data_IF_259639207665
#
_entry.id   IF_259639207665
#
_cell.length_a   1.000
_cell.length_b   1.000
_cell.length_c   1.000
_cell.angle_alpha   90.00
_cell.angle_beta   90.00
_cell.angle_gamma   90.00
#
_symmetry.space_group_name_H-M   'P 1'
#
loop_
_entity.id
_entity.type
_entity.pdbx_description
1 polymer ?
#
# COMPACT_ATOMS: atom_id res chain seq x y z
N UNK A 1 -18.56 -4.94 7.64
CA UNK A 1 -16.84 -4.50 7.56
C UNK A 1 -16.99 -4.71 6.20
N UNK A 2 -16.68 -3.59 5.39
CA UNK A 2 -16.12 -3.36 4.01
C UNK A 2 -14.67 -4.29 3.67
N UNK A 3 -15.03 -5.64 2.96
CA UNK A 3 -14.00 -6.09 2.53
C UNK A 3 -13.42 -5.68 1.30
N UNK A 4 -12.00 -5.04 1.11
CA UNK A 4 -11.47 -5.06 0.10
C UNK A 4 -10.74 -6.51 -0.35
N UNK A 5 -11.66 -6.74 -1.69
CA UNK A 5 -11.46 -8.24 -2.68
C UNK A 5 -10.48 -7.65 -3.66
N UNK A 6 -9.42 -6.75 -3.83
CA UNK A 6 -8.42 -6.61 -4.43
C UNK A 6 -7.82 -5.03 -4.69
N UNK A 7 -7.61 -4.76 -3.20
CA UNK A 7 -6.77 -3.52 -2.72
C UNK A 7 -6.21 -2.78 -3.35
N UNK A 8 -5.26 -3.43 -4.11
CA UNK A 8 -3.65 -2.76 -5.57
C UNK A 8 -4.97 -2.66 -6.67
N UNK A 9 -5.77 -3.22 -7.07
CA UNK A 9 -6.59 -2.90 -8.03
C UNK A 9 -7.17 -1.74 -8.48
N UNK A 10 -7.62 -0.80 -7.44
CA UNK A 10 -8.24 0.49 -7.26
C UNK A 10 -7.26 1.78 -6.79
N UNK A 11 -5.86 1.31 -6.68
CA UNK A 11 -4.76 2.15 -6.62
C UNK A 11 -4.76 3.48 -7.74
N UNK A 12 -4.86 4.57 -7.36
CA UNK A 12 -4.62 5.99 -8.10
C UNK A 12 -3.25 5.29 -8.81
N UNK A 13 -3.03 5.62 -9.83
CA UNK A 13 -1.63 5.58 -10.67
C UNK A 13 -0.65 6.38 -10.45
N UNK A 14 -0.80 8.00 -9.96
CA UNK A 14 -0.15 9.14 -9.93
C UNK A 14 0.32 8.96 -8.53
N UNK A 15 0.39 8.40 -7.34
CA UNK A 15 0.43 8.45 -6.43
C UNK A 15 1.42 7.19 -6.04
N UNK A 16 2.50 7.24 -5.15
CA UNK A 16 3.31 5.70 -4.64
C UNK A 16 1.76 4.79 -3.74
N UNK A 17 2.46 3.10 -4.18
CA UNK A 17 1.82 2.54 -3.13
C UNK A 17 1.53 2.66 -2.19
N UNK A 18 2.54 3.06 -1.58
CA UNK A 18 2.83 3.48 0.32
C UNK A 18 2.24 4.29 0.73
N UNK A 19 2.09 5.59 0.08
CA UNK A 19 1.54 6.73 -0.06
C UNK A 19 -0.11 6.75 0.33
N UNK A 20 -0.86 5.23 -0.61
CA UNK A 20 -2.05 5.36 -0.66
C UNK A 20 -2.03 4.13 0.66
N UNK A 21 -2.13 3.77 0.91
CA UNK A 21 -2.19 2.53 2.12
C UNK A 21 -1.71 3.44 3.09
N UNK A 22 -0.66 4.04 3.46
CA UNK A 22 -0.51 5.31 4.47
C UNK A 22 -1.08 6.14 4.95
N UNK A 23 -2.47 6.61 3.49
CA UNK A 23 -3.42 7.67 3.86
C UNK A 23 -4.04 7.14 4.94
N UNK A 24 -5.18 5.94 4.84
CA UNK A 24 -5.58 5.35 5.60
C UNK A 24 -5.24 5.52 6.76
N UNK A 25 -3.99 5.35 7.59
CA UNK A 25 -3.61 5.32 8.62
C UNK A 25 -3.50 6.56 9.33
N UNK A 26 -3.51 7.55 8.51
CA UNK A 26 -3.04 9.57 8.72
C UNK A 26 -4.29 9.39 8.46
N UNK A 27 -5.57 9.72 7.61
CA UNK A 27 -6.96 9.85 8.03
C UNK A 27 -7.60 9.20 9.34
N UNK A 28 -7.37 7.80 9.49
CA UNK A 28 -8.45 7.35 10.62
C UNK A 28 -8.19 6.90 11.62
N UNK A 29 -6.60 7.37 11.41
CA UNK A 29 -6.03 6.71 13.14
C UNK A 29 -4.98 7.82 13.57
N UNK A 30 -4.59 9.12 12.83
CA UNK A 30 -3.95 9.90 13.44
C UNK A 30 -2.56 9.90 13.29
N UNK A 31 -1.95 8.99 12.73
CA UNK A 31 -0.53 8.61 12.66
C UNK A 31 0.09 9.61 12.29
N UNK A 32 1.22 9.63 12.38
CA UNK A 32 2.38 10.42 11.78
C UNK A 32 2.43 9.68 10.32
N UNK A 33 3.01 10.15 9.29
CA UNK A 33 3.38 9.83 7.63
C UNK A 33 4.47 8.94 7.62
N UNK A 34 5.15 9.42 8.74
CA UNK A 34 6.46 8.38 9.31
C UNK A 34 6.00 6.98 9.55
N UNK A 35 4.98 7.26 10.36
CA UNK A 35 3.99 5.65 10.90
C UNK A 35 3.21 5.11 10.25
N UNK A 36 2.61 5.70 9.58
CA UNK A 36 1.91 5.51 8.62
C UNK A 36 2.06 4.16 7.38
N UNK A 37 3.82 5.28 6.86
CA UNK A 37 4.67 4.59 5.88
C UNK A 37 5.47 3.36 6.47
N UNK A 38 5.68 3.00 7.70
CA UNK A 38 5.38 1.92 8.16
C UNK A 38 4.92 1.07 8.12
N UNK A 39 3.51 0.80 8.72
CA UNK A 39 2.28 0.03 8.08
C UNK A 39 1.87 -0.21 7.02
N UNK A 40 2.29 0.71 6.16
CA UNK A 40 1.85 0.44 4.97
C UNK A 40 3.11 -1.08 4.60
N UNK A 41 4.19 -0.84 4.46
CA UNK A 41 4.91 -1.48 4.10
C UNK A 41 4.67 -2.82 5.24
N UNK A 42 4.09 -3.07 6.56
CA UNK A 42 3.35 -4.01 7.32
C UNK A 42 2.60 -4.90 6.57
N UNK A 43 1.66 -3.58 5.70
CA UNK A 43 0.66 -4.63 4.89
C UNK A 43 0.77 -4.95 3.95
N UNK A 44 2.06 -4.43 3.30
CA UNK A 44 2.39 -5.20 2.08
C UNK A 44 3.23 -6.21 2.22
N UNK A 45 3.92 -6.76 3.33
CA UNK A 45 4.67 -8.16 3.72
C UNK A 45 4.11 -9.21 4.20
N UNK A 46 2.47 -8.22 4.74
CA UNK A 46 1.41 -9.40 5.27
C UNK A 46 0.45 -9.63 3.95
N UNK A 47 0.46 -9.57 2.62
CA UNK A 47 0.16 -9.78 1.34
C UNK A 47 0.85 -9.71 0.62
N UNK A 48 2.09 -10.16 0.74
CA UNK A 48 3.47 -11.15 0.17
C UNK A 48 3.90 -10.11 -1.11
N UNK A 49 3.96 -8.93 -0.58
CA UNK A 49 4.39 -7.88 -2.09
C UNK A 49 6.40 -8.35 -1.56
N UNK A 50 6.86 -9.02 -2.37
CA UNK A 50 8.55 -9.20 -1.97
C UNK A 50 9.16 -7.46 -2.21
N UNK A 51 10.59 -8.20 -1.00
CA UNK A 51 10.74 -6.23 -1.03
C UNK A 51 9.81 -5.15 -0.63
N UNK A 52 8.79 -5.14 0.18
CA UNK A 52 7.99 -4.56 0.39
C UNK A 52 8.72 -2.84 1.03
N UNK A 53 9.91 -2.89 1.53
CA UNK A 53 10.22 -2.33 2.10
C UNK A 53 11.08 -1.20 1.27
N UNK A 54 11.32 -1.50 0.19
CA UNK A 54 11.77 -1.12 -1.14
C UNK A 54 10.82 -0.50 -1.89
N UNK A 55 9.91 -1.81 -2.42
CA UNK A 55 8.71 -1.13 -3.18
C UNK A 55 7.47 -0.05 -2.75
N UNK A 56 7.35 -0.01 -1.42
CA UNK A 56 6.96 1.14 -0.67
C UNK A 56 6.63 2.76 -1.64
N UNK A 57 7.79 2.84 -1.73
CA UNK A 57 8.12 4.02 -2.75
C UNK A 57 7.58 3.62 -4.26
N UNK A 58 7.43 2.93 -4.96
CA UNK A 58 7.14 2.47 -6.03
C UNK A 58 5.14 2.83 -6.39
N UNK A 59 5.01 3.19 -7.99
CA UNK A 59 3.65 3.17 -8.37
C UNK A 59 3.12 2.16 -8.97
N UNK A 60 1.68 2.23 -8.90
CA UNK A 60 1.65 0.96 -9.24
C UNK A 60 1.49 0.08 -10.25
N UNK A 61 1.72 1.34 -11.39
CA UNK A 61 2.06 0.21 -13.30
C UNK A 61 3.77 -0.22 -12.87
N UNK A 62 4.33 -0.08 -11.91
CA UNK A 62 5.39 -0.80 -11.61
C UNK A 62 5.77 -2.18 -10.83
N UNK A 63 4.13 -2.58 -10.37
CA UNK A 63 3.65 -3.92 -9.64
C UNK A 63 3.44 -4.86 -10.91
N UNK A 64 4.11 -6.06 -10.84
CA UNK A 64 3.38 -7.22 -12.17
C UNK A 64 1.98 -7.35 -11.66
N UNK A 65 1.41 -8.31 -12.76
CA UNK A 65 0.23 -8.35 -12.59
C UNK A 65 -0.56 -9.53 -11.39
N UNK A 66 0.42 -10.18 -10.85
CA UNK A 66 0.45 -10.94 -9.90
C UNK A 66 0.31 -10.01 -8.79
N UNK A 67 1.73 -9.03 -8.55
CA UNK A 67 1.59 -8.18 -7.29
C UNK A 67 0.02 -7.43 -7.15
N UNK A 68 -0.40 -6.79 -8.34
CA UNK A 68 -1.49 -6.10 -8.18
C UNK A 68 -2.95 -6.62 -7.57
N UNK A 69 -2.57 -8.29 -7.51
CA UNK A 69 -3.73 -9.08 -7.29
C UNK A 69 -3.97 -9.38 -5.51
N UNK A 70 -3.17 -8.55 -4.75
CA UNK A 70 -3.52 -9.03 -3.62
C UNK A 70 -3.09 -7.98 -2.68
#
# INVERSE_FOLDING_TARGET
AMIFQDALSSLNPVLSVGEQIGELFVVHQGMSKKDARAKAVELMDRVRIPAAKERVGQYPHQFSGGMRQR
#
